data_IF_674613346690
#
_entry.id   IF_674613346690
#
_cell.length_a   1.000
_cell.length_b   1.000
_cell.length_c   1.000
_cell.angle_alpha   90.00
_cell.angle_beta   90.00
_cell.angle_gamma   90.00
#
_symmetry.space_group_name_H-M   'P 1'
#
loop_
_entity.id
_entity.type
_entity.pdbx_description
1 polymer ?
#
# COMPACT_ATOMS: atom_id res chain seq x y z
N UNK A 1 6.12 6.31 4.98
CA UNK A 1 6.22 5.83 6.27
C UNK A 1 7.08 7.01 6.50
N UNK A 2 7.13 7.83 8.05
CA UNK A 2 8.07 8.91 8.12
C UNK A 2 9.06 8.04 8.99
N UNK A 3 10.48 8.65 8.39
CA UNK A 3 11.48 8.54 9.16
C UNK A 3 12.12 8.83 10.68
N UNK A 4 11.71 8.11 11.65
CA UNK A 4 12.24 8.27 13.37
C UNK A 4 13.52 7.58 13.63
N UNK A 5 14.57 8.47 14.11
CA UNK A 5 15.28 8.19 14.76
C UNK A 5 15.47 7.17 15.88
N UNK A 6 15.83 6.01 16.04
CA UNK A 6 15.96 5.03 17.25
C UNK A 6 14.68 4.12 17.24
N UNK A 7 13.63 4.78 15.96
CA UNK A 7 12.47 4.03 16.23
C UNK A 7 12.66 1.97 16.08
N UNK A 8 12.21 1.40 17.50
CA UNK A 8 11.51 0.06 17.03
C UNK A 8 9.98 -0.48 16.91
N UNK A 9 9.66 -0.68 15.85
CA UNK A 9 8.44 -1.86 15.85
C UNK A 9 8.43 -2.79 16.96
N UNK A 10 7.72 -3.08 17.65
CA UNK A 10 7.22 -4.49 18.03
C UNK A 10 6.32 -4.96 17.54
N UNK A 11 6.76 -5.97 17.60
CA UNK A 11 6.08 -7.19 16.33
C UNK A 11 6.28 -7.13 15.39
N UNK A 12 5.63 -7.66 14.14
CA UNK A 12 5.52 -7.64 12.77
C UNK A 12 5.31 -6.69 11.95
N UNK A 13 5.72 -5.57 11.78
CA UNK A 13 5.20 -3.80 11.41
C UNK A 13 4.49 -4.15 9.74
N UNK A 14 3.52 -4.05 9.17
CA UNK A 14 2.47 -4.31 8.23
C UNK A 14 1.66 -3.29 7.67
N UNK A 15 1.63 -3.09 6.64
CA UNK A 15 0.31 -2.39 6.10
C UNK A 15 -0.96 -2.98 6.04
N UNK A 16 -2.02 -2.39 6.85
CA UNK A 16 -3.17 -2.71 6.37
C UNK A 16 -4.53 -1.85 6.02
N UNK A 17 -4.92 -2.07 4.69
CA UNK A 17 -6.13 -1.18 3.97
C UNK A 17 -7.28 -1.45 4.17
N UNK A 18 -8.38 -0.80 4.86
CA UNK A 18 -9.88 -1.30 4.84
C UNK A 18 -10.50 -0.19 4.18
N UNK A 19 -11.67 -0.83 3.34
CA UNK A 19 -12.61 0.04 2.46
C UNK A 19 -13.79 0.86 3.71
N UNK A 20 -14.00 1.68 3.47
CA UNK A 20 -14.78 3.07 3.93
C UNK A 20 -16.49 2.09 3.92
N UNK A 21 -16.61 1.25 2.75
CA UNK A 21 -18.24 0.71 2.23
C UNK A 21 -17.78 -0.43 1.67
N UNK A 22 -18.72 -1.49 2.12
CA UNK A 22 -18.37 -2.96 1.78
C UNK A 22 -18.56 -2.95 0.34
N UNK A 23 -17.66 -3.90 -0.09
CA UNK A 23 -18.18 -5.13 -1.24
C UNK A 23 -17.63 -4.71 -2.66
N UNK A 24 -16.73 -4.09 -3.13
CA UNK A 24 -15.93 -3.82 -4.28
C UNK A 24 -14.88 -3.88 -4.45
N UNK A 25 -13.77 -4.04 -4.05
CA UNK A 25 -12.70 -3.47 -4.31
C UNK A 25 -12.04 -5.02 -3.61
N UNK A 26 -11.49 -5.65 -4.28
CA UNK A 26 -9.84 -7.04 -3.61
C UNK A 26 -8.76 -5.90 -3.89
N UNK A 27 -8.10 -5.97 -2.42
CA UNK A 27 -6.72 -5.29 -2.13
C UNK A 27 -5.60 -6.20 -2.22
N UNK A 28 -5.02 -6.14 -3.06
CA UNK A 28 -3.31 -6.92 -3.03
C UNK A 28 -2.15 -6.48 -2.48
N UNK A 29 -1.31 -6.61 -1.95
CA UNK A 29 -0.26 -6.49 -1.40
C UNK A 29 1.46 -6.50 -1.49
N UNK A 30 1.84 -6.05 -1.75
CA UNK A 30 3.54 -6.53 -2.55
C UNK A 30 4.59 -5.86 -1.32
N UNK A 31 5.10 -6.23 -0.72
CA UNK A 31 5.17 -8.17 -0.55
C UNK A 31 3.57 -8.62 0.30
N UNK A 32 3.77 -9.79 -0.06
CA UNK A 32 2.61 -10.30 0.39
C UNK A 32 2.70 -10.33 2.11
N UNK A 33 1.03 -9.56 2.43
CA UNK A 33 0.33 -9.65 4.12
C UNK A 33 0.80 -7.95 4.14
N UNK A 34 1.55 -7.11 3.31
CA UNK A 34 2.14 -5.46 2.98
C UNK A 34 3.22 -5.23 4.37
N UNK A 35 3.86 -6.49 4.55
CA UNK A 35 4.62 -7.12 5.76
C UNK A 35 6.20 -6.19 5.45
N UNK A 36 6.55 -5.44 6.09
CA UNK A 36 7.89 -4.26 6.24
C UNK A 36 9.06 -5.17 6.89
N UNK A 37 9.76 -5.77 6.25
CA UNK A 37 11.25 -6.13 7.34
C UNK A 37 11.73 -5.62 8.22
N UNK A 38 12.19 -6.44 9.26
CA UNK A 38 12.69 -5.24 10.48
C UNK A 38 14.08 -5.01 10.59
N UNK A 39 14.81 -5.50 9.46
CA UNK A 39 16.22 -5.01 9.06
C UNK A 39 15.97 -3.53 8.15
N UNK A 40 14.89 -3.04 8.10
CA UNK A 40 14.93 -1.51 7.73
C UNK A 40 15.06 -0.59 9.53
N UNK A 41 14.54 -1.47 10.64
CA UNK A 41 14.91 -0.49 11.95
C UNK A 41 16.03 -1.10 12.64
N UNK A 42 16.30 -0.31 13.43
CA UNK A 42 16.30 1.31 13.86
C UNK A 42 16.93 2.02 12.41
N UNK A 43 16.50 3.26 12.30
CA UNK A 43 17.26 4.33 11.48
C UNK A 43 17.63 5.03 12.50
N UNK A 44 19.22 5.71 11.92
CA UNK A 44 20.25 6.13 12.91
C UNK A 44 20.25 7.23 12.60
N UNK A 45 19.46 8.10 11.55
CA UNK A 45 19.94 9.45 11.09
C UNK A 45 20.58 9.76 9.57
N UNK A 46 20.11 11.01 8.85
CA UNK A 46 21.22 10.92 7.81
C UNK A 46 22.67 11.03 7.58
N UNK A 47 23.37 11.63 8.91
CA UNK A 47 24.59 11.16 8.92
C UNK A 47 25.25 10.04 9.33
N UNK A 48 24.37 9.25 10.00
CA UNK A 48 25.36 7.96 10.14
C UNK A 48 24.65 6.88 9.66
N UNK A 49 23.35 7.03 8.35
CA UNK A 49 22.80 6.43 7.77
C UNK A 49 22.41 6.83 5.78
N UNK A 50 23.53 7.71 5.32
CA UNK A 50 23.23 8.19 4.51
C UNK A 50 22.38 7.39 3.00
N UNK A 51 22.60 6.37 3.15
CA UNK A 51 22.47 5.45 1.83
C UNK A 51 21.04 4.55 2.40
N UNK A 52 20.75 5.35 3.77
CA UNK A 52 19.87 4.01 4.47
C UNK A 52 18.12 4.07 3.53
N UNK A 53 17.63 3.22 2.74
CA UNK A 53 16.56 3.07 1.65
C UNK A 53 14.75 2.48 2.92
N UNK A 54 14.48 3.35 2.61
CA UNK A 54 13.10 3.38 3.46
C UNK A 54 12.24 2.37 2.69
N UNK A 55 11.79 1.56 3.30
CA UNK A 55 10.58 0.20 3.31
C UNK A 55 9.85 1.07 2.05
N UNK A 56 9.08 0.46 0.96
CA UNK A 56 7.79 0.70 0.34
C UNK A 56 6.94 -0.88 0.25
N UNK A 57 5.74 -0.17 0.29
CA UNK A 57 4.65 -1.26 0.35
C UNK A 57 3.92 -1.02 -0.67
N UNK A 58 3.80 -1.55 -2.00
CA UNK A 58 2.58 -1.39 -3.14
C UNK A 58 1.42 -2.22 -2.72
N UNK A 59 0.21 -1.18 -2.91
CA UNK A 59 -0.71 -1.83 -2.87
C UNK A 59 -2.02 -1.87 -4.04
N UNK A 60 -2.32 -2.59 -4.60
CA UNK A 60 -3.07 -2.69 -5.96
C UNK A 60 -4.78 -3.05 -5.19
N UNK A 61 -5.09 -1.92 -5.81
CA UNK A 61 -7.03 -2.57 -5.60
C UNK A 61 -7.34 -2.92 -7.15
N UNK A 62 -7.91 -4.24 -7.14
CA UNK A 62 -8.52 -4.64 -8.46
C UNK A 62 -9.79 -4.87 -7.86
N UNK A 63 -11.05 -3.99 -9.21
CA UNK A 63 -12.48 -3.72 -8.90
C UNK A 63 -12.93 -4.81 -9.99
N UNK A 64 -13.89 -5.74 -9.58
CA UNK A 64 -14.47 -6.77 -10.20
C UNK A 64 -15.58 -6.28 -10.24
N UNK A 65 -16.05 -5.52 -11.97
CA UNK A 65 -16.99 -5.25 -12.80
C UNK A 65 -17.74 -6.00 -13.06
N UNK A 66 -18.59 -6.58 -13.00
CA UNK A 66 -19.16 -8.29 -13.62
C UNK A 66 -19.44 -7.82 -15.71
N UNK A 67 -19.66 -6.64 -15.48
CA UNK A 67 -20.66 -6.15 -16.52
C UNK A 67 -19.75 -4.91 -17.24
N UNK A 68 -18.47 -4.61 -16.94
CA UNK A 68 -17.08 -3.94 -17.38
C UNK A 68 -16.78 -4.58 -19.08
N UNK A 69 -17.61 -4.48 -20.33
CA UNK A 69 -16.95 -4.74 -21.70
C UNK A 69 -15.97 -3.89 -21.83
N UNK A 70 -14.47 -4.74 -21.76
CA UNK A 70 -12.97 -3.81 -22.21
C UNK A 70 -12.43 -4.48 -23.18
N UNK A 71 -13.43 -5.06 -24.12
CA UNK A 71 -12.66 -5.99 -25.35
C UNK A 71 -13.64 -5.21 -26.39
N UNK A 72 -13.41 -3.68 -26.96
CA UNK A 72 -13.49 -3.42 -27.94
C UNK A 72 -12.74 -2.50 -28.66
N UNK A 73 -12.30 -3.01 -29.70
CA UNK A 73 -11.16 -2.15 -30.49
C UNK A 73 -11.86 -0.76 -31.08
N UNK A 74 -12.78 -0.83 -31.15
CA UNK A 74 -13.52 0.76 -31.69
C UNK A 74 -13.54 1.83 -30.55
N UNK A 75 -13.47 1.30 -29.46
CA UNK A 75 -14.20 2.35 -28.37
C UNK A 75 -12.95 1.79 -27.11
N UNK A 76 -12.02 2.15 -27.31
CA UNK A 76 -10.63 1.90 -26.04
C UNK A 76 -11.51 3.04 -24.65
N UNK A 77 -12.22 3.42 -24.62
CA UNK A 77 -12.82 4.42 -23.58
C UNK A 77 -13.80 3.55 -22.82
N UNK A 78 -14.60 2.54 -23.83
CA UNK A 78 -15.51 2.01 -23.10
C UNK A 78 -14.74 1.09 -21.68
N UNK A 79 -15.27 0.70 -20.74
CA UNK A 79 -15.11 -0.04 -19.35
C UNK A 79 -13.48 1.14 -18.54
N UNK A 80 -13.54 2.33 -18.91
CA UNK A 80 -12.98 3.03 -18.10
C UNK A 80 -13.39 3.94 -16.99
N UNK A 81 -13.06 3.38 -15.68
CA UNK A 81 -13.79 4.08 -14.42
C UNK A 81 -12.97 4.63 -14.29
N UNK A 82 -13.09 6.03 -13.63
CA UNK A 82 -12.45 7.47 -12.87
C UNK A 82 -13.27 7.36 -11.45
N UNK A 83 -11.98 6.98 -10.51
CA UNK A 83 -12.22 6.79 -8.99
C UNK A 83 -11.61 7.73 -8.50
N UNK A 84 -11.63 8.45 -7.10
CA UNK A 84 -11.16 9.14 -5.79
C UNK A 84 -10.47 7.97 -4.97
N UNK A 85 -9.80 7.66 -4.76
CA UNK A 85 -9.02 6.86 -3.45
C UNK A 85 -8.92 7.75 -2.48
N UNK A 86 -8.68 7.41 -1.09
CA UNK A 86 -8.53 8.15 -0.30
C UNK A 86 -7.83 7.55 0.38
N UNK A 87 -6.51 6.86 0.65
CA UNK A 87 -5.66 6.22 0.98
C UNK A 87 -5.11 6.32 2.33
N UNK A 88 -5.92 6.10 3.72
CA UNK A 88 -5.41 6.29 5.19
C UNK A 88 -4.55 5.38 5.51
N UNK A 89 -3.16 5.52 5.76
CA UNK A 89 -2.25 4.85 6.91
C UNK A 89 -2.26 4.70 7.80
N UNK A 90 -3.02 3.53 8.21
CA UNK A 90 -3.18 2.97 9.29
C UNK A 90 -1.54 2.77 10.05
N UNK A 91 -0.88 3.39 10.92
CA UNK A 91 0.13 2.41 11.45
C UNK A 91 0.03 2.06 12.84
N UNK A 92 -0.25 1.31 12.94
CA UNK A 92 -0.77 0.93 14.34
C UNK A 92 0.67 0.48 15.43
N UNK A 93 0.89 1.62 16.35
CA UNK A 93 1.61 0.99 17.41
C UNK A 93 0.65 0.88 18.12
N UNK A 94 1.13 -0.25 19.06
CA UNK A 94 0.38 -0.85 20.19
C UNK A 94 0.16 0.34 21.24
#
# INVERSE_FOLDING_TARGET
>A
MTRIIGLKPEGEPHIQCSHKEEGKVQITYFPAGGMIDLMYFPYYGKNLHADYLQPLVAVQLIMGSPNLRNEDDRDKFLGRISFNVQITACVETP
#
